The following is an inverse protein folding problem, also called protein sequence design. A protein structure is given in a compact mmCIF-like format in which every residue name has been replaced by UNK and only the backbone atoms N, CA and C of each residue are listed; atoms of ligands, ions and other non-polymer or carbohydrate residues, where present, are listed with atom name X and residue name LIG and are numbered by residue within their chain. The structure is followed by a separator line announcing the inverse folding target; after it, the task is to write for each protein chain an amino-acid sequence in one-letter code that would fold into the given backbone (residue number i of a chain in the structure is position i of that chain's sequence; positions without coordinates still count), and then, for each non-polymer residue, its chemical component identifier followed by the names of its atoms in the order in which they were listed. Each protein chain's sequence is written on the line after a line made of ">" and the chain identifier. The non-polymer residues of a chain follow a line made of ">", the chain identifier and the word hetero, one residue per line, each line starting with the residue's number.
data_IF_600267875830
#
_entry.id   IF_600267875830
#
_cell.length_a   1.000
_cell.length_b   1.000
_cell.length_c   1.000
_cell.angle_alpha   90.00
_cell.angle_beta   90.00
_cell.angle_gamma   90.00
#
_symmetry.space_group_name_H-M   'P 1'
#
loop_
_entity.id
_entity.type
_entity.pdbx_description
1 polymer ?
#
# COMPACT_ATOMS: atom_id res chain seq x y z
N UNK A 1 -6.54 -20.86 -8.04
CA UNK A 1 -8.30 -20.66 -7.48
C UNK A 1 -7.61 -20.15 -6.43
N UNK A 2 -6.84 -20.90 -5.22
CA UNK A 2 -6.25 -19.89 -3.92
C UNK A 2 -6.03 -18.46 -3.79
N UNK A 3 -5.18 -18.11 -4.84
CA UNK A 3 -4.35 -17.23 -5.16
C UNK A 3 -5.26 -15.93 -5.40
N UNK A 4 -6.81 -16.01 -6.23
CA UNK A 4 -7.33 -15.44 -6.87
C UNK A 4 -8.38 -15.27 -5.97
N UNK A 5 -8.91 -16.49 -4.77
CA UNK A 5 -9.50 -15.80 -3.55
C UNK A 5 -8.87 -14.86 -2.34
N UNK A 6 -7.74 -15.02 -2.35
CA UNK A 6 -6.92 -14.29 -1.25
C UNK A 6 -7.00 -12.93 -1.81
N UNK A 7 -6.94 -12.54 -3.05
CA UNK A 7 -6.79 -11.23 -3.47
C UNK A 7 -8.04 -10.79 -3.52
N UNK A 8 -9.01 -11.22 -3.57
CA UNK A 8 -10.48 -10.83 -3.61
C UNK A 8 -10.68 -10.76 -2.21
N UNK A 9 -10.20 -11.30 -0.87
CA UNK A 9 -9.91 -11.27 0.38
C UNK A 9 -9.96 -9.92 0.61
N UNK A 10 -8.44 -9.67 0.14
CA UNK A 10 -7.51 -8.53 0.31
C UNK A 10 -8.02 -7.57 -0.27
N UNK A 11 -8.52 -7.27 -1.15
CA UNK A 11 -8.87 -6.25 -2.16
C UNK A 11 -10.38 -5.82 -1.27
N UNK A 12 -11.36 -6.57 -0.67
CA UNK A 12 -12.52 -6.06 -0.03
C UNK A 12 -11.93 -5.33 1.26
N UNK A 13 -10.94 -5.93 2.04
CA UNK A 13 -10.18 -5.68 3.07
C UNK A 13 -9.66 -3.88 3.01
N UNK A 14 -8.87 -4.17 1.92
CA UNK A 14 -8.25 -2.56 1.83
C UNK A 14 -8.98 -1.65 1.50
N UNK A 15 -10.20 -2.06 0.46
CA UNK A 15 -11.28 -1.13 0.35
C UNK A 15 -12.19 -0.43 1.54
N UNK A 16 -12.23 -1.99 2.36
CA UNK A 16 -13.12 -1.14 3.97
C UNK A 16 -12.23 -0.16 4.44
N UNK A 17 -11.10 0.34 4.96
CA UNK A 17 -10.58 0.93 4.89
C UNK A 17 -10.10 2.26 4.28
N UNK A 18 -9.66 2.38 2.85
CA UNK A 18 -9.65 3.14 2.19
C UNK A 18 -11.10 4.25 1.76
N UNK A 19 -12.12 3.30 2.32
CA UNK A 19 -13.17 4.21 2.01
C UNK A 19 -13.35 4.84 3.18
N UNK A 20 -12.70 5.77 4.22
CA UNK A 20 -12.57 6.41 5.27
C UNK A 20 -11.82 7.64 4.87
N UNK A 21 -11.05 7.30 3.84
CA UNK A 21 -10.32 8.00 3.19
C UNK A 21 -10.83 8.29 2.19
N UNK A 22 -11.96 7.94 1.61
CA UNK A 22 -12.66 8.63 0.06
C UNK A 22 -11.67 7.82 -1.53
N UNK A 23 -11.16 6.75 -1.02
CA UNK A 23 -10.66 5.83 -1.62
C UNK A 23 -11.01 4.74 -2.38
N UNK A 24 -10.83 3.99 -3.16
CA UNK A 24 -10.96 2.75 -3.71
C UNK A 24 -10.22 2.16 -4.99
N UNK A 25 -9.86 1.05 -4.49
CA UNK A 25 -9.48 0.23 -5.61
C UNK A 25 -9.96 -0.91 -6.17
N UNK A 26 -9.84 -1.31 -7.66
CA UNK A 26 -10.22 -2.33 -8.69
C UNK A 26 -9.82 -3.44 -8.45
N UNK A 27 -7.86 -3.08 -9.03
CA UNK A 27 -7.30 -4.04 -8.90
C UNK A 27 -6.17 -4.08 -8.18
N UNK A 28 -5.89 -5.22 -6.96
CA UNK A 28 -4.46 -4.60 -6.02
C UNK A 28 -3.27 -4.77 -6.84
N UNK A 29 -3.05 -5.41 -7.88
CA UNK A 29 -1.77 -5.53 -8.51
C UNK A 29 -1.19 -4.13 -9.22
N UNK A 30 -2.38 -3.39 -9.58
CA UNK A 30 -2.26 -2.31 -10.57
C UNK A 30 -2.69 -1.20 -9.66
N UNK A 31 -3.42 -0.80 -8.55
CA UNK A 31 -3.79 0.25 -8.02
C UNK A 31 -2.96 0.31 -7.10
N UNK A 32 -1.96 -0.29 -6.55
CA UNK A 32 -0.94 0.05 -5.18
C UNK A 32 0.04 0.24 -5.65
N UNK A 33 0.60 0.18 -6.86
CA UNK A 33 2.14 0.50 -7.59
C UNK A 33 2.67 1.92 -7.85
N UNK A 34 1.49 2.92 -7.67
CA UNK A 34 2.00 3.81 -7.54
C UNK A 34 2.37 4.85 -6.03
N UNK A 35 1.78 3.62 -5.46
CA UNK A 35 2.47 3.99 -3.53
C UNK A 35 1.28 4.89 -3.02
N UNK A 36 -0.02 5.69 -3.62
CA UNK A 36 -0.88 6.93 -3.34
C UNK A 36 -1.88 6.05 -2.51
N UNK A 37 -2.35 4.80 -2.74
CA UNK A 37 -3.36 3.90 -1.86
C UNK A 37 -2.20 2.82 -0.73
N UNK A 38 -1.61 2.70 -0.81
CA UNK A 38 -0.20 2.02 -0.02
C UNK A 38 -0.60 3.09 1.28
N UNK A 39 0.36 4.19 1.31
CA UNK A 39 0.36 5.28 1.79
C UNK A 39 -1.33 5.68 2.43
N UNK A 40 -2.45 6.24 1.78
CA UNK A 40 -3.20 6.28 2.21
C UNK A 40 -4.56 4.93 3.26
N UNK A 41 -4.02 4.29 2.88
CA UNK A 41 -3.95 2.51 3.72
C UNK A 41 -3.27 2.52 5.15
N UNK A 42 -1.77 3.05 5.22
CA UNK A 42 -1.16 2.76 6.54
C UNK A 42 -1.22 4.14 7.36
N UNK A 43 -1.89 5.33 6.78
CA UNK A 43 -2.51 6.71 7.51
C UNK A 43 -3.92 6.42 8.28
N UNK A 44 -4.58 5.58 7.52
CA UNK A 44 -6.18 4.83 7.81
C UNK A 44 -5.89 4.25 9.15
N UNK A 45 -4.99 3.19 8.95
CA UNK A 45 -4.72 1.45 9.90
C UNK A 45 -3.57 2.12 10.97
N UNK A 46 -2.95 3.30 11.61
CA UNK A 46 -1.80 4.16 12.18
C UNK A 46 -2.32 5.37 13.03
N UNK A 47 -3.66 5.63 12.08
CA UNK A 47 -3.99 6.92 12.35
C UNK A 47 -2.54 7.99 12.64
N UNK A 48 -1.93 8.26 11.59
CA UNK A 48 -0.71 8.80 11.60
C UNK A 48 -0.67 9.39 10.51
N UNK A 49 0.04 10.68 10.00
CA UNK A 49 0.02 11.50 8.39
C UNK A 49 1.53 10.95 7.77
N UNK A 50 1.59 10.43 7.14
CA UNK A 50 2.98 9.97 5.80
C UNK A 50 3.07 11.13 5.03
N UNK A 51 4.02 11.77 4.55
CA UNK A 51 4.28 12.00 2.72
C UNK A 51 4.49 11.78 1.86
N UNK A 52 3.99 12.83 0.95
CA UNK A 52 3.48 11.72 -0.42
C UNK A 52 4.47 12.91 -1.37
N UNK A 53 4.83 12.41 -1.96
CA UNK A 53 5.56 12.90 -3.48
C UNK A 53 4.40 13.00 -4.73
N UNK A 54 4.55 14.22 -4.98
CA UNK A 54 3.83 14.25 -5.98
C UNK A 54 4.61 14.58 -7.40
N UNK A 55 3.61 13.69 -8.35
CA UNK A 55 4.09 13.82 -9.86
C UNK A 55 3.89 12.27 -10.49
N UNK A 56 3.93 11.97 -11.80
CA UNK A 56 3.55 11.00 -12.55
C UNK A 56 4.55 10.24 -12.94
N UNK A 57 6.16 10.91 -12.79
CA UNK A 57 6.67 10.43 -13.36
C UNK A 57 7.82 8.34 -12.14
N UNK A 58 8.41 7.35 -12.85
CA UNK A 58 8.62 6.02 -12.01
C UNK A 58 8.86 6.77 -11.08
N UNK A 59 9.66 7.63 -10.67
CA UNK A 59 10.87 7.77 -9.61
C UNK A 59 9.96 8.34 -8.36
N UNK A 60 8.51 9.06 -8.35
CA UNK A 60 7.75 9.42 -7.89
C UNK A 60 6.83 8.34 -6.85
N UNK A 61 6.59 7.61 -8.23
CA UNK A 61 5.85 5.90 -7.65
C UNK A 61 6.88 4.99 -6.36
N UNK A 62 8.09 5.31 -6.90
CA UNK A 62 8.89 4.63 -6.31
C UNK A 62 9.14 5.42 -5.03
N UNK A 63 9.72 6.42 -4.89
CA UNK A 63 9.69 7.20 -3.46
C UNK A 63 8.75 6.71 -2.46
N UNK A 64 7.06 7.14 -3.16
CA UNK A 64 5.63 6.40 -2.34
C UNK A 64 5.77 5.31 -2.20
N UNK A 65 6.06 4.33 -2.87
CA UNK A 65 6.29 3.10 -2.18
C UNK A 65 7.14 3.14 -1.31
N UNK A 66 8.23 3.30 -1.16
CA UNK A 66 9.85 3.68 -0.49
C UNK A 66 9.15 4.17 0.89
N UNK A 67 8.26 5.54 1.24
CA UNK A 67 7.96 5.73 2.27
C UNK A 67 6.92 5.37 3.04
N UNK A 68 6.53 4.29 2.23
CA UNK A 68 5.50 3.12 2.90
C UNK A 68 6.37 1.86 3.45
N UNK A 69 7.11 1.47 3.24
CA UNK A 69 7.68 0.90 3.46
C UNK A 69 9.16 0.92 4.47
N UNK A 70 9.64 2.40 4.51
CA UNK A 70 9.70 2.75 5.15
C UNK A 70 9.10 3.06 7.12
N UNK A 71 7.87 3.39 6.83
CA UNK A 71 6.80 3.76 7.51
C UNK A 71 6.66 1.97 8.84
N UNK A 72 6.55 0.71 8.02
CA UNK A 72 6.59 -0.07 8.02
C UNK A 72 7.63 -0.80 8.99
N UNK A 73 8.94 -0.39 8.50
CA UNK A 73 10.26 -0.60 9.18
C UNK A 73 9.68 0.07 10.60
N UNK A 74 9.62 1.46 10.35
CA UNK A 74 9.69 2.22 11.64
C UNK A 74 8.93 1.51 12.74
N UNK A 75 7.70 1.04 12.44
CA UNK A 75 7.03 0.66 13.23
C UNK A 75 7.08 -0.75 13.63
N UNK A 76 7.99 -1.60 13.33
CA UNK A 76 8.67 -2.64 13.62
C UNK A 76 7.78 -4.12 12.96
N UNK A 77 7.49 -3.69 11.67
CA UNK A 77 7.29 -4.64 10.74
C UNK A 77 8.59 -4.92 10.33
N UNK A 78 9.32 -6.22 10.08
CA UNK A 78 9.69 -6.80 9.22
C UNK A 78 9.52 -7.40 8.27
N UNK A 79 9.97 -6.63 7.15
CA UNK A 79 9.46 -7.45 5.40
C UNK A 79 10.60 -8.13 5.31
N UNK A 80 10.34 -9.21 4.96
CA UNK A 80 10.89 -10.40 4.84
C UNK A 80 10.90 -10.80 3.32
N UNK A 81 12.01 -9.91 2.90
CA UNK A 81 11.70 -10.73 1.10
C UNK A 81 12.51 -11.94 0.95
N UNK A 82 11.47 -12.89 0.34
CA UNK A 82 12.25 -13.75 0.15
C UNK A 82 13.62 -13.41 -0.75
N UNK A 83 15.08 -14.08 0.07
CA UNK A 83 15.83 -14.33 -0.75
C UNK A 83 15.58 -15.16 -1.73
N UNK A 84 15.62 -14.90 -2.91
CA UNK A 84 15.79 -15.63 -4.29
C UNK A 84 16.95 -16.72 -4.12
N UNK A 85 17.08 -18.04 -3.55
CA UNK A 85 17.73 -18.60 -4.33
C UNK A 85 17.33 -19.56 -5.66
#
# INVERSE_FOLDING_TARGET
>A
ERDAVQKKTFTKWVNKHLLKAGRRILDLYEDLRDGHNLISLLEVLAHDILPRERGHMRFHKIQNVQIALDFLRMKGVSLCYPLTT
#
